data_IF_631152020206
#
_entry.id   IF_631152020206
#
_cell.length_a   1.000
_cell.length_b   1.000
_cell.length_c   1.000
_cell.angle_alpha   90.00
_cell.angle_beta   90.00
_cell.angle_gamma   90.00
#
_symmetry.space_group_name_H-M   'P 1'
#
loop_
_entity.id
_entity.type
_entity.pdbx_description
1 polymer ?
#
# COMPACT_ATOMS: atom_id res chain seq x y z
N UNK A 1 -8.80 -12.78 -15.06
CA UNK A 1 -9.52 -13.06 -14.08
C UNK A 1 -8.93 -11.72 -13.12
N UNK A 2 -9.52 -10.99 -12.05
CA UNK A 2 -9.20 -9.82 -11.63
C UNK A 2 -8.79 -10.83 -9.74
N UNK A 3 -7.22 -10.21 -9.86
CA UNK A 3 -6.68 -10.40 -8.67
C UNK A 3 -6.68 -9.93 -7.82
N UNK A 4 -7.63 -10.23 -6.60
CA UNK A 4 -7.92 -9.30 -5.20
C UNK A 4 -6.94 -9.04 -4.58
N UNK A 5 -6.92 -8.47 -3.47
CA UNK A 5 -5.57 -8.15 -2.66
C UNK A 5 -4.03 -7.24 -3.77
N UNK A 6 -4.30 -7.47 -4.82
CA UNK A 6 -3.04 -6.95 -5.64
C UNK A 6 -3.00 -4.99 -6.18
N UNK A 7 -1.93 -4.72 -5.78
CA UNK A 7 -2.07 -3.24 -6.47
C UNK A 7 -1.90 -2.97 -7.79
N UNK A 8 -3.18 -2.44 -8.27
CA UNK A 8 -2.74 -2.28 -9.41
C UNK A 8 -2.93 -0.65 -9.63
N UNK A 9 -2.20 0.29 -10.93
CA UNK A 9 -2.47 1.64 -11.00
C UNK A 9 -3.90 2.40 -11.46
N UNK A 10 -3.65 3.38 -10.52
CA UNK A 10 -5.12 3.78 -10.64
C UNK A 10 -5.56 4.50 -11.74
N UNK A 11 -6.95 4.15 -11.75
CA UNK A 11 -8.08 4.75 -13.18
C UNK A 11 -8.54 6.31 -12.21
N UNK A 12 -8.43 6.57 -11.10
CA UNK A 12 -8.92 7.76 -9.99
C UNK A 12 -7.92 9.06 -10.19
N UNK A 13 -8.25 9.98 -10.73
CA UNK A 13 -7.35 11.47 -10.27
C UNK A 13 -6.93 11.53 -8.77
N UNK A 14 -5.61 11.74 -8.56
CA UNK A 14 -5.24 12.21 -7.17
C UNK A 14 -4.86 11.16 -6.76
N UNK A 15 -4.74 9.85 -7.37
CA UNK A 15 -4.51 9.02 -6.53
C UNK A 15 -3.81 7.69 -7.05
N UNK A 16 -2.65 6.92 -6.86
CA UNK A 16 -1.56 6.38 -7.51
C UNK A 16 -1.98 4.89 -7.64
N UNK A 17 -2.65 3.80 -6.39
CA UNK A 17 -3.12 2.64 -7.14
C UNK A 17 -4.17 2.25 -6.39
N UNK A 18 -4.97 1.32 -6.47
CA UNK A 18 -5.78 0.88 -5.95
C UNK A 18 -5.59 -1.02 -6.20
N UNK A 19 -6.45 -1.34 -4.61
CA UNK A 19 -6.46 -3.10 -4.62
C UNK A 19 -8.36 -2.95 -5.06
N UNK A 20 -8.35 -4.49 -5.67
CA UNK A 20 -10.18 -5.11 -4.94
C UNK A 20 -10.15 -5.93 -3.84
N UNK A 21 -10.62 -5.90 -2.91
CA UNK A 21 -11.20 -7.02 -1.95
C UNK A 21 -12.31 -7.71 -2.38
N UNK A 22 -12.34 -8.63 -1.16
CA UNK A 22 -13.22 -9.60 -1.78
C UNK A 22 -14.80 -9.41 -1.78
N UNK A 23 -15.01 -8.07 -1.25
CA UNK A 23 -16.12 -7.54 -1.68
C UNK A 23 -16.61 -7.11 -2.93
N UNK A 24 -15.64 -6.70 -3.58
CA UNK A 24 -15.30 -6.06 -4.80
C UNK A 24 -15.17 -4.41 -4.70
N UNK A 25 -14.93 -4.01 -3.71
CA UNK A 25 -14.51 -2.59 -3.22
C UNK A 25 -12.82 -2.55 -3.80
N UNK A 26 -13.05 -1.24 -4.74
CA UNK A 26 -11.52 -0.42 -4.82
C UNK A 26 -11.64 -0.16 -3.44
N UNK A 27 -10.11 -0.57 -3.04
CA UNK A 27 -9.65 0.63 -2.33
C UNK A 27 -8.25 1.48 -2.41
N UNK A 28 -8.23 2.90 -2.46
CA UNK A 28 -7.54 3.72 -3.50
C UNK A 28 -6.41 4.15 -2.30
N UNK A 29 -5.19 3.95 -2.81
CA UNK A 29 -3.81 4.57 -1.83
C UNK A 29 -2.70 5.34 -2.81
N UNK A 30 -1.92 5.82 -1.94
CA UNK A 30 -1.20 6.84 -2.29
C UNK A 30 -1.63 8.23 -3.06
N UNK A 31 -0.93 9.16 -3.53
CA UNK A 31 -1.26 10.06 -3.85
C UNK A 31 -0.45 10.48 -5.26
N UNK A 32 -1.30 10.96 -6.09
CA UNK A 32 0.02 11.66 -7.62
C UNK A 32 0.64 12.54 -7.22
N UNK A 33 1.63 12.67 -7.69
CA UNK A 33 2.51 14.00 -7.61
C UNK A 33 3.39 13.36 -6.88
N UNK A 34 2.93 13.62 -5.94
CA UNK A 34 4.05 12.89 -4.59
C UNK A 34 4.94 11.39 -4.77
N UNK A 35 6.29 11.92 -3.87
CA UNK A 35 7.22 10.54 -3.92
C UNK A 35 7.13 10.08 -2.92
N UNK A 36 7.32 8.56 -2.88
CA UNK A 36 7.33 7.73 -1.72
C UNK A 36 8.64 7.18 -1.43
N UNK A 37 8.63 6.29 -0.19
CA UNK A 37 10.40 5.53 -0.28
C UNK A 37 10.39 4.49 -1.39
N UNK A 38 9.33 3.61 -1.72
CA UNK A 38 9.01 2.56 -2.48
C UNK A 38 9.56 2.61 -3.84
N UNK A 39 10.72 2.38 -5.04
CA UNK A 39 11.13 2.85 -6.15
C UNK A 39 11.03 4.37 -5.91
N UNK A 40 10.91 4.93 -5.30
CA UNK A 40 11.45 6.56 -5.31
C UNK A 40 12.87 6.93 -4.33
N UNK A 41 12.34 8.32 -4.04
CA UNK A 41 13.53 9.00 -2.94
C UNK A 41 14.90 7.97 -2.42
N UNK A 42 14.14 6.98 -2.06
CA UNK A 42 15.26 6.16 -1.04
C UNK A 42 15.36 6.25 0.38
N UNK A 43 14.73 7.67 0.47
CA UNK A 43 15.57 8.41 2.09
C UNK A 43 14.63 8.11 3.12
N UNK A 44 15.61 7.28 4.04
CA UNK A 44 15.00 6.80 5.25
C UNK A 44 14.56 8.14 6.14
N UNK A 45 14.94 8.95 6.07
CA UNK A 45 14.61 10.41 6.96
C UNK A 45 12.78 10.61 6.68
N UNK A 46 12.51 10.71 5.84
CA UNK A 46 11.57 10.91 4.21
C UNK A 46 10.31 9.62 4.99
N UNK A 47 10.98 8.28 5.02
CA UNK A 47 10.28 7.47 5.76
C UNK A 47 10.21 7.54 7.32
N UNK A 48 10.84 7.61 8.17
CA UNK A 48 10.65 7.71 9.20
C UNK A 48 9.44 8.64 10.24
N UNK A 49 9.60 10.13 9.33
CA UNK A 49 9.02 10.98 9.49
C UNK A 49 7.50 10.62 9.11
N UNK A 50 7.03 9.68 7.48
CA UNK A 50 5.79 9.59 7.44
C UNK A 50 5.35 8.52 8.35
N UNK A 51 6.15 7.59 8.71
CA UNK A 51 5.71 6.35 9.49
C UNK A 51 5.42 7.39 11.44
N UNK A 52 5.98 8.06 11.60
CA UNK A 52 5.76 9.24 12.85
C UNK A 52 4.42 9.70 12.27
N UNK A 53 3.92 10.41 11.40
CA UNK A 53 2.43 10.91 11.01
C UNK A 53 0.99 9.73 10.64
N UNK A 54 1.97 8.51 10.39
CA UNK A 54 0.71 7.92 10.34
C UNK A 54 0.76 6.38 11.84
N UNK A 55 1.65 6.74 12.40
CA UNK A 55 1.56 6.12 13.56
C UNK A 55 0.22 5.51 14.36
N UNK A 56 -0.70 6.44 14.03
CA UNK A 56 -2.16 6.13 14.73
C UNK A 56 -3.27 5.57 13.29
N UNK A 57 -2.63 5.80 11.86
CA UNK A 57 -3.19 5.03 10.82
C UNK A 57 -3.70 3.76 11.48
N UNK A 58 -4.83 3.24 10.04
CA UNK A 58 -5.08 1.26 9.97
C UNK A 58 -4.17 0.35 9.28
N UNK A 59 -2.74 0.50 9.66
CA UNK A 59 -1.42 0.27 9.22
C UNK A 59 -2.02 -1.41 9.05
N UNK A 60 -2.82 -2.29 10.24
CA UNK A 60 -3.03 -3.07 10.35
C UNK A 60 -4.07 -3.93 9.28
N UNK A 61 -4.73 -2.95 9.41
CA UNK A 61 -6.44 -3.34 8.60
C UNK A 61 -6.28 -3.65 6.70
N UNK A 62 -6.06 -4.84 6.35
CA UNK A 62 -5.96 -4.84 4.64
C UNK A 62 -6.90 -4.24 3.94
N UNK A 63 -8.22 -4.10 4.56
CA UNK A 63 -9.38 -3.17 3.80
C UNK A 63 -9.07 -1.79 4.32
N UNK A 64 -7.96 -1.44 4.49
CA UNK A 64 -7.97 0.19 4.51
C UNK A 64 -6.80 0.74 3.62
N UNK A 65 -6.64 1.73 3.35
CA UNK A 65 -5.88 2.51 2.57
C UNK A 65 -4.05 2.94 3.16
N UNK A 66 -4.65 3.05 4.26
CA UNK A 66 -3.77 3.32 5.55
C UNK A 66 -2.60 1.90 5.78
N UNK A 67 -3.12 0.69 5.43
CA UNK A 67 -1.89 -0.67 5.31
C UNK A 67 -1.47 -0.84 4.02
N UNK A 68 -1.85 -0.52 2.94
CA UNK A 68 -1.25 -0.09 1.83
C UNK A 68 -0.64 0.96 1.45
N UNK A 69 -0.68 2.40 1.99
CA UNK A 69 0.30 2.91 1.58
C UNK A 69 1.55 2.82 2.26
N UNK A 70 1.26 2.35 3.72
CA UNK A 70 2.53 2.05 4.66
C UNK A 70 3.58 0.82 4.25
N UNK A 71 2.41 -0.18 3.98
CA UNK A 71 3.55 -1.51 3.49
C UNK A 71 4.38 -1.73 2.22
N UNK A 72 3.12 -0.96 1.26
CA UNK A 72 3.34 -1.11 -0.16
C UNK A 72 4.11 0.36 -0.81
N UNK A 73 3.95 1.64 -0.18
CA UNK A 73 4.75 2.71 -1.06
C UNK A 73 5.87 2.95 0.16
N UNK A 74 5.65 2.91 1.57
CA UNK A 74 6.47 2.99 2.62
C UNK A 74 7.55 2.45 3.41
N UNK A 75 6.97 0.68 3.41
CA UNK A 75 7.71 0.16 3.93
C UNK A 75 9.04 -0.55 3.52
N UNK A 76 9.12 -0.42 1.97
CA UNK A 76 10.05 -1.56 1.39
C UNK A 76 11.15 -0.36 -0.21
N UNK A 77 11.64 -0.70 -0.41
CA UNK A 77 12.70 -0.34 -1.20
C UNK A 77 11.99 -0.62 -2.85
N UNK A 78 11.39 -1.37 -3.17
CA UNK A 78 11.01 -1.85 -4.28
C UNK A 78 9.34 -2.62 -4.35
N UNK A 79 8.67 -2.55 -5.45
CA UNK A 79 7.37 -3.07 -5.32
C UNK A 79 6.87 -4.23 -4.79
N UNK A 80 7.88 -5.23 -5.87
CA UNK A 80 8.24 -6.73 -6.32
C UNK A 80 8.18 -7.10 -4.14
N UNK A 81 9.64 -6.30 -3.54
CA UNK A 81 9.67 -7.04 -2.23
C UNK A 81 8.70 -6.57 -0.94
N UNK A 82 7.83 -5.22 -1.68
CA UNK A 82 6.58 -4.91 -0.75
C UNK A 82 5.65 -5.72 -0.90
N UNK A 83 5.15 -6.04 -1.85
CA UNK A 83 4.22 -6.99 -2.22
C UNK A 83 4.39 -8.56 -1.97
N UNK A 84 5.54 -9.05 -1.77
CA UNK A 84 6.22 -9.87 -1.18
C UNK A 84 5.88 -10.41 0.36
N UNK A 85 6.33 -9.07 0.89
CA UNK A 85 5.81 -9.07 2.27
C UNK A 85 4.48 -8.83 2.68
N UNK A 86 3.92 -8.46 1.93
CA UNK A 86 2.56 -8.12 2.32
C UNK A 86 1.17 -9.70 2.10
N UNK A 87 1.99 -10.72 1.38
CA UNK A 87 1.63 -11.68 0.97
C UNK A 87 1.61 -13.05 2.18
N UNK A 88 2.20 -12.96 2.96
CA UNK A 88 1.70 -13.74 3.84
C UNK A 88 1.20 -13.47 5.12
N UNK A 89 0.74 -11.83 5.09
CA UNK A 89 0.22 -10.96 6.09
C UNK A 89 -1.22 -11.46 5.37
N UNK A 90 -1.32 -11.39 4.36
CA UNK A 90 -2.61 -11.39 3.40
C UNK A 90 -3.37 -12.93 3.82
N UNK A 91 -2.56 -13.82 3.63
CA UNK A 91 -3.02 -15.38 4.29
C UNK A 91 -3.40 -15.41 5.52
N UNK A 92 -2.94 -14.65 6.46
CA UNK A 92 -3.09 -14.93 7.65
C UNK A 92 -4.33 -14.42 8.14
N UNK A 93 -4.91 -13.07 7.41
CA UNK A 93 -6.59 -12.74 7.40
C UNK A 93 -7.35 -13.99 6.25
N UNK A 94 -6.85 -14.53 5.78
CA UNK A 94 -7.47 -15.81 4.89
C UNK A 94 -8.14 -14.52 3.73
N UNK A 95 -7.41 -13.82 3.12
CA UNK A 95 -7.91 -12.71 2.32
C UNK A 95 -7.67 -13.59 0.69
N UNK A 96 -5.99 -14.25 0.67
CA UNK A 96 -5.68 -15.07 -0.68
C UNK A 96 -5.01 -16.00 -0.51
#
# INVERSE_FOLDING_TARGET
MVKRYFPYKSDKAGKKFYIINNEDKKIYFGATGYEHFTEGHLDERRKLAYFSRHRNDKINDPNSSGFWSFRYLWLYPSYDQAYKKIIPILKLYHLV
#
